data_IF_336815221224
#
_entry.id   IF_336815221224
#
_cell.length_a   1.000
_cell.length_b   1.000
_cell.length_c   1.000
_cell.angle_alpha   90.00
_cell.angle_beta   90.00
_cell.angle_gamma   90.00
#
_symmetry.space_group_name_H-M   'P 1'
#
loop_
_entity.id
_entity.type
_entity.pdbx_description
1 polymer ?
#
# COMPACT_ATOMS: atom_id res chain seq x y z
N UNK A 1 -13.40 -12.28 -8.87
CA UNK A 1 -13.01 -11.31 -10.04
C UNK A 1 -12.91 -10.12 -9.63
N UNK A 2 -11.91 -9.45 -9.81
CA UNK A 2 -11.35 -8.05 -10.33
C UNK A 2 -11.62 -7.59 -11.38
N UNK A 3 -12.68 -6.28 -10.95
CA UNK A 3 -12.98 -5.69 -12.05
C UNK A 3 -12.52 -4.05 -11.71
N UNK A 4 -11.96 -3.45 -12.57
CA UNK A 4 -11.85 -1.55 -12.85
C UNK A 4 -11.85 -0.98 -13.83
N UNK A 5 -12.91 -0.11 -13.28
CA UNK A 5 -13.41 0.86 -14.82
C UNK A 5 -11.75 1.67 -14.89
N UNK A 6 -10.99 1.82 -14.68
CA UNK A 6 -9.89 2.42 -14.52
C UNK A 6 -8.38 1.77 -14.52
N UNK A 7 -6.99 2.58 -15.27
CA UNK A 7 -5.80 1.70 -14.84
C UNK A 7 -6.01 1.18 -13.24
N UNK A 8 -5.44 -0.02 -13.67
CA UNK A 8 -5.15 -1.36 -12.11
C UNK A 8 -4.39 -0.35 -11.40
N UNK A 9 -3.47 0.50 -11.46
CA UNK A 9 -2.51 1.47 -10.68
C UNK A 9 -3.06 2.26 -9.37
N UNK A 10 -4.11 2.63 -10.59
CA UNK A 10 -5.17 3.64 -9.58
C UNK A 10 -6.00 4.25 -9.42
N UNK A 11 -6.86 3.34 -9.84
CA UNK A 11 -8.71 3.54 -9.72
C UNK A 11 -8.71 3.04 -8.68
N UNK A 12 -10.40 3.21 -8.19
CA UNK A 12 -11.39 2.43 -7.17
C UNK A 12 -11.81 1.22 -7.97
N UNK A 13 -11.51 0.33 -7.14
CA UNK A 13 -11.43 -1.25 -7.67
C UNK A 13 -12.66 -1.99 -6.92
N UNK A 14 -13.25 -2.74 -8.02
CA UNK A 14 -14.03 -3.84 -6.72
C UNK A 14 -13.98 -5.05 -6.99
N UNK A 15 -13.94 -5.93 -5.78
CA UNK A 15 -13.55 -7.27 -5.64
C UNK A 15 -15.01 -7.76 -5.48
N UNK A 16 -15.03 -8.74 -6.12
CA UNK A 16 -15.87 -9.98 -5.92
C UNK A 16 -15.30 -11.23 -5.44
N UNK A 17 -16.32 -11.40 -4.61
CA UNK A 17 -15.50 -13.14 -4.87
C UNK A 17 -17.13 -14.13 -4.20
N UNK A 18 -17.16 -15.55 -3.84
CA UNK A 18 -17.89 -16.17 -3.66
C UNK A 18 -17.22 -17.30 -3.09
N UNK A 19 -17.89 -18.07 -2.07
CA UNK A 19 -17.71 -18.97 -0.83
C UNK A 19 -18.47 -20.10 -1.63
N UNK A 20 -17.69 -21.65 -1.23
CA UNK A 20 -18.00 -23.00 -2.00
C UNK A 20 -19.42 -23.33 -2.55
N UNK A 21 -20.16 -22.84 -1.85
CA UNK A 21 -21.96 -23.08 -1.99
C UNK A 21 -22.60 -21.85 -2.64
N UNK A 22 -22.16 -20.72 -3.03
CA UNK A 22 -22.33 -19.66 -3.61
C UNK A 22 -22.90 -19.29 -5.27
N UNK A 23 -23.94 -19.37 -5.44
CA UNK A 23 -24.22 -19.55 -7.07
C UNK A 23 -23.90 -17.96 -7.81
N UNK A 24 -23.40 -16.92 -6.87
CA UNK A 24 -23.27 -16.01 -7.79
C UNK A 24 -21.62 -15.34 -7.13
N UNK A 25 -21.23 -14.46 -7.83
CA UNK A 25 -19.88 -13.15 -6.94
C UNK A 25 -20.57 -12.02 -6.55
N UNK A 26 -20.50 -11.67 -5.37
CA UNK A 26 -21.09 -10.74 -4.66
C UNK A 26 -19.49 -9.89 -4.08
N UNK A 27 -19.81 -8.62 -4.30
CA UNK A 27 -18.80 -7.72 -3.97
C UNK A 27 -18.35 -8.17 -2.21
N UNK A 28 -16.78 -7.73 -2.33
CA UNK A 28 -16.08 -8.00 -0.85
C UNK A 28 -16.20 -6.90 -0.39
N UNK A 29 -16.61 -6.01 0.54
CA UNK A 29 -16.10 -5.09 1.33
C UNK A 29 -15.08 -5.01 1.86
N UNK A 30 -14.35 -3.52 2.36
CA UNK A 30 -12.93 -3.21 2.54
C UNK A 30 -13.53 -3.38 4.48
N UNK A 31 -13.24 -4.03 5.28
CA UNK A 31 -13.83 -4.29 6.94
C UNK A 31 -13.44 -2.62 7.08
N UNK A 32 -14.36 -2.19 8.01
CA UNK A 32 -14.40 -0.59 8.65
C UNK A 32 -12.97 -0.93 9.51
N UNK A 33 -12.14 -1.74 10.05
CA UNK A 33 -11.67 -2.21 10.90
C UNK A 33 -10.14 -1.33 10.32
N UNK A 34 -9.55 -1.74 8.95
CA UNK A 34 -8.82 -1.35 7.85
C UNK A 34 -9.11 0.24 8.02
N UNK A 35 -9.79 0.72 8.24
CA UNK A 35 -9.44 2.13 8.16
C UNK A 35 -9.50 2.87 9.16
N UNK A 36 -8.10 3.51 9.32
CA UNK A 36 -8.02 3.87 10.55
C UNK A 36 -7.56 6.06 10.27
N UNK A 37 -8.61 5.98 9.58
CA UNK A 37 -8.67 8.06 9.45
C UNK A 37 -10.21 8.42 9.63
N UNK A 38 -10.60 9.45 9.43
CA UNK A 38 -12.07 10.10 9.54
C UNK A 38 -12.79 9.30 8.23
N UNK A 39 -13.72 9.22 8.65
CA UNK A 39 -14.79 8.07 7.86
C UNK A 39 -15.08 9.28 6.33
N UNK A 40 -14.64 10.80 6.30
CA UNK A 40 -14.79 11.58 5.03
C UNK A 40 -13.70 11.56 3.56
N UNK A 41 -12.48 10.87 4.80
CA UNK A 41 -11.80 10.40 3.50
C UNK A 41 -11.58 9.30 3.33
N UNK A 42 -12.48 8.07 2.97
CA UNK A 42 -13.22 6.80 2.51
C UNK A 42 -12.61 6.65 1.34
N UNK A 43 -14.01 7.69 0.89
CA UNK A 43 -14.39 7.74 -0.30
C UNK A 43 -13.44 8.64 -1.47
N UNK A 44 -12.67 8.95 -0.91
CA UNK A 44 -11.41 9.90 -1.80
C UNK A 44 -10.68 9.01 -2.46
N UNK A 45 -10.00 9.57 -3.46
CA UNK A 45 -9.13 8.94 -4.67
C UNK A 45 -8.09 8.50 -3.66
N UNK A 46 -8.01 7.22 -3.90
CA UNK A 46 -7.35 6.22 -3.24
C UNK A 46 -4.93 7.03 -2.84
N UNK A 47 -4.95 7.63 -3.33
CA UNK A 47 -4.03 8.67 -3.17
C UNK A 47 -4.27 9.21 -1.56
N UNK A 48 -5.18 10.15 -1.43
CA UNK A 48 -5.70 10.67 -0.22
C UNK A 48 -5.94 9.51 1.14
N UNK A 49 -6.41 8.80 0.69
CA UNK A 49 -6.59 7.93 1.46
C UNK A 49 -5.26 7.29 2.58
N UNK A 50 -4.33 6.69 1.23
CA UNK A 50 -3.01 6.14 1.82
C UNK A 50 -2.01 7.17 2.33
N UNK A 51 -2.19 8.91 1.65
CA UNK A 51 -1.36 9.21 2.72
C UNK A 51 -1.71 9.53 4.24
N UNK A 52 -2.93 9.81 4.32
CA UNK A 52 -4.02 10.05 5.70
C UNK A 52 -3.55 8.72 6.72
N UNK A 53 -3.34 7.43 5.60
CA UNK A 53 -3.31 6.51 6.73
C UNK A 53 -1.79 6.29 7.14
N UNK A 54 -1.05 6.56 6.00
CA UNK A 54 0.47 6.67 6.59
C UNK A 54 0.58 7.83 7.62
N UNK A 55 0.21 8.92 8.09
CA UNK A 55 0.74 9.50 8.32
C UNK A 55 -0.02 9.76 9.68
N UNK A 56 -1.29 8.99 9.80
CA UNK A 56 -1.52 8.64 11.12
C UNK A 56 -0.73 7.88 11.54
N UNK A 57 -0.34 6.61 11.33
CA UNK A 57 0.58 5.34 11.97
C UNK A 57 1.85 5.82 12.51
N UNK A 58 2.40 7.13 11.03
CA UNK A 58 3.71 8.07 11.13
C UNK A 58 3.48 8.91 13.18
N UNK A 59 2.30 9.93 12.89
CA UNK A 59 2.17 10.32 14.30
C UNK A 59 2.12 9.24 15.49
N UNK A 60 1.29 8.70 15.01
CA UNK A 60 1.20 7.31 16.48
C UNK A 60 2.56 6.65 16.95
N UNK A 61 3.28 6.81 16.27
CA UNK A 61 4.71 6.13 16.20
C UNK A 61 5.80 7.19 17.37
N UNK A 62 5.24 8.62 17.16
CA UNK A 62 5.87 9.54 17.68
C UNK A 62 5.11 9.75 19.06
N UNK A 63 3.98 9.50 19.20
CA UNK A 63 2.63 9.83 20.95
C UNK A 63 3.06 8.42 21.36
N UNK A 64 3.31 7.14 20.72
CA UNK A 64 3.46 5.82 21.78
C UNK A 64 4.91 5.45 21.66
N UNK A 65 5.77 6.15 21.11
CA UNK A 65 7.35 5.61 21.30
C UNK A 65 7.47 4.23 20.33
N UNK A 66 6.38 3.82 18.82
CA UNK A 66 6.33 2.58 18.50
C UNK A 66 6.97 3.26 17.37
N UNK A 67 7.94 1.95 16.29
CA UNK A 67 8.16 1.91 15.34
C UNK A 67 7.45 1.21 14.28
N UNK A 68 6.17 1.04 13.90
CA UNK A 68 5.40 0.62 12.93
C UNK A 68 5.54 1.01 11.15
N UNK A 69 6.08 2.73 10.98
CA UNK A 69 6.38 2.98 10.24
C UNK A 69 7.68 2.51 9.83
N UNK A 70 8.31 2.50 8.16
CA UNK A 70 9.56 2.41 7.89
C UNK A 70 10.26 3.77 8.76
N UNK A 71 11.85 3.68 8.81
CA UNK A 71 12.69 4.41 9.16
C UNK A 71 13.09 4.99 8.44
N UNK A 72 13.74 5.90 9.14
CA UNK A 72 15.24 6.65 7.98
C UNK A 72 16.55 5.37 7.26
N UNK A 73 16.91 4.53 8.31
CA UNK A 73 17.56 3.59 8.29
C UNK A 73 17.14 2.60 7.02
N UNK A 74 15.79 2.53 7.14
CA UNK A 74 15.29 1.54 6.15
C UNK A 74 15.26 2.06 4.80
N UNK A 75 15.16 3.47 4.54
CA UNK A 75 14.89 4.73 3.37
C UNK A 75 16.57 4.02 2.77
N UNK A 76 17.65 4.44 3.77
CA UNK A 76 18.91 4.51 3.46
C UNK A 76 19.45 2.24 2.64
N UNK A 77 18.86 1.88 3.05
CA UNK A 77 18.39 0.03 2.86
C UNK A 77 17.95 0.21 1.43
N UNK A 78 16.51 1.43 1.23
CA UNK A 78 16.15 0.96 -0.04
C UNK A 78 17.75 1.71 -1.38
N UNK A 79 17.86 2.62 -0.67
CA UNK A 79 18.67 3.73 -1.59
C UNK A 79 20.02 2.84 -2.02
N UNK A 80 20.27 2.25 -1.60
CA UNK A 80 21.37 0.90 -1.65
C UNK A 80 21.03 -0.05 -2.54
N UNK A 81 20.17 -0.40 -2.60
CA UNK A 81 19.22 -1.37 -3.45
C UNK A 81 18.93 -0.49 -4.69
N UNK A 82 18.27 0.34 -4.95
CA UNK A 82 18.25 1.00 -6.36
C UNK A 82 19.45 1.56 -6.75
N UNK A 83 20.40 1.71 -5.94
CA UNK A 83 21.83 1.78 -6.56
C UNK A 83 22.49 0.87 -6.80
N UNK A 84 22.62 -0.51 -6.51
CA UNK A 84 22.91 -1.60 -6.86
C UNK A 84 22.34 -2.25 -8.07
N UNK A 85 21.03 -1.79 -8.48
CA UNK A 85 19.98 -2.53 -9.16
C UNK A 85 20.53 -1.26 -10.72
N UNK A 86 20.84 -0.26 -10.04
CA UNK A 86 21.64 0.72 -11.58
C UNK A 86 22.76 0.62 -11.75
N UNK A 87 23.59 0.02 -11.76
CA UNK A 87 24.97 -0.47 -11.47
C UNK A 87 25.55 -1.30 -12.18
N UNK A 88 24.41 -2.41 -11.47
CA UNK A 88 24.18 -3.78 -12.57
C UNK A 88 23.41 -3.67 -14.36
N UNK A 89 22.58 -3.23 -13.99
CA UNK A 89 21.81 -2.37 -15.55
C UNK A 89 23.25 -1.54 -16.66
N UNK A 90 24.12 -1.06 -15.60
CA UNK A 90 24.94 -0.22 -16.62
C UNK A 90 26.29 -1.39 -16.71
N UNK A 91 26.67 -1.81 -15.88
CA UNK A 91 27.93 -2.86 -16.01
C UNK A 91 28.16 -4.32 -16.43
N UNK A 92 26.56 -4.67 -16.25
CA UNK A 92 26.22 -6.34 -16.24
C UNK A 92 26.76 -6.95 -15.84
N UNK A 93 27.32 -6.73 -14.83
CA UNK A 93 27.91 -7.72 -13.14
C UNK A 93 27.01 -7.02 -12.45
N UNK A 94 27.04 -8.33 -11.30
CA UNK A 94 26.23 -8.68 -10.20
C UNK A 94 26.38 -7.75 -9.02
N UNK A 95 25.70 -6.97 -8.35
CA UNK A 95 26.05 -5.39 -7.60
C UNK A 95 25.63 -6.14 -6.11
N UNK A 96 26.38 -5.68 -5.00
CA UNK A 96 25.86 -6.16 -3.67
C UNK A 96 25.75 -4.96 -2.69
N UNK A 97 24.82 -4.78 -1.53
CA UNK A 97 24.72 -3.71 -0.73
C UNK A 97 24.31 -4.61 0.91
#
# INVERSE_FOLDING_TARGET
MLSAPASIQFGSHQLRGAGPTDKELRELTIPVSYYRVPDSLKDDSGFVLNMAQAYRKFAQDIQEGTSLTPTFADAVKLHQLLDAVEKSAQNGERQYF
#
